data_IF_279660671450
#
_entry.id   IF_279660671450
#
_cell.length_a   1.000
_cell.length_b   1.000
_cell.length_c   1.000
_cell.angle_alpha   90.00
_cell.angle_beta   90.00
_cell.angle_gamma   90.00
#
_symmetry.space_group_name_H-M   'P 1'
#
loop_
_entity.id
_entity.type
_entity.pdbx_description
1 polymer ?
#
# COMPACT_ATOMS: atom_id res chain seq x y z
N UNK A 1 -24.15 -9.21 -43.77
CA UNK A 1 -24.19 -9.97 -43.25
C UNK A 1 -22.22 -9.62 -42.85
N UNK A 2 -21.23 -9.62 -44.04
CA UNK A 2 -19.86 -9.68 -43.54
C UNK A 2 -19.44 -8.57 -42.47
N UNK A 3 -19.78 -7.21 -42.77
CA UNK A 3 -19.99 -6.09 -42.37
C UNK A 3 -20.39 -5.99 -40.90
N UNK A 4 -21.37 -6.78 -40.22
CA UNK A 4 -21.72 -6.84 -39.03
C UNK A 4 -21.08 -8.03 -38.08
N UNK A 5 -20.92 -9.18 -38.80
CA UNK A 5 -19.44 -9.63 -38.47
C UNK A 5 -18.04 -9.02 -38.08
N UNK A 6 -17.68 -7.96 -38.95
CA UNK A 6 -16.43 -7.21 -38.54
C UNK A 6 -16.76 -6.40 -37.49
N UNK A 7 -18.29 -5.53 -37.24
CA UNK A 7 -18.23 -4.76 -36.02
C UNK A 7 -18.42 -5.19 -34.85
N UNK A 8 -19.05 -6.12 -34.80
CA UNK A 8 -19.07 -7.72 -33.65
C UNK A 8 -17.16 -8.03 -32.98
N UNK A 9 -16.47 -8.20 -34.19
CA UNK A 9 -15.27 -8.33 -33.63
C UNK A 9 -14.58 -7.42 -33.12
N UNK A 10 -14.76 -5.96 -33.76
CA UNK A 10 -14.21 -4.60 -33.20
C UNK A 10 -14.39 -4.23 -31.73
N UNK A 11 -15.54 -4.66 -31.42
CA UNK A 11 -16.36 -4.40 -30.21
C UNK A 11 -15.96 -5.27 -29.25
N UNK A 12 -15.40 -6.33 -29.36
CA UNK A 12 -14.85 -7.07 -28.35
C UNK A 12 -13.19 -6.97 -28.31
N UNK A 13 -12.64 -6.48 -29.40
CA UNK A 13 -11.30 -6.43 -29.02
C UNK A 13 -11.15 -4.99 -28.11
N UNK A 14 -12.09 -4.16 -28.00
CA UNK A 14 -12.09 -2.86 -26.98
C UNK A 14 -12.52 -2.86 -25.50
N UNK A 15 -13.09 -4.32 -25.44
CA UNK A 15 -13.26 -4.69 -24.12
C UNK A 15 -12.19 -5.17 -23.68
N UNK A 16 -11.59 -5.97 -24.18
CA UNK A 16 -10.05 -6.66 -24.08
C UNK A 16 -8.93 -5.97 -23.38
N UNK A 17 -9.01 -4.71 -23.62
CA UNK A 17 -8.23 -3.46 -23.74
C UNK A 17 -8.46 -2.73 -22.17
N UNK A 18 -9.58 -2.87 -21.59
CA UNK A 18 -9.83 -2.37 -20.65
C UNK A 18 -9.67 -3.22 -19.31
N UNK A 19 -8.91 -4.31 -19.54
CA UNK A 19 -8.29 -5.13 -18.15
C UNK A 19 -6.68 -5.20 -17.75
N UNK A 20 -6.35 -3.79 -18.24
CA UNK A 20 -4.84 -3.38 -17.85
C UNK A 20 -5.76 -2.52 -16.85
N UNK A 21 -5.72 -3.03 -15.43
CA UNK A 21 -5.88 -2.29 -14.42
C UNK A 21 -4.26 -1.89 -13.78
N UNK A 22 -4.02 -0.34 -13.82
CA UNK A 22 -2.84 0.00 -13.47
C UNK A 22 -2.48 -1.03 -11.88
N UNK A 23 -1.12 -1.72 -12.01
CA UNK A 23 -0.53 -2.73 -11.65
C UNK A 23 -0.84 -2.52 -9.53
N UNK A 24 -1.59 -2.94 -9.26
CA UNK A 24 -1.75 -2.99 -7.31
C UNK A 24 -0.46 -3.32 -7.24
N UNK A 25 0.53 -3.94 -7.68
CA UNK A 25 1.85 -4.67 -7.08
C UNK A 25 2.77 -3.40 -6.59
N UNK A 26 2.45 -2.11 -7.16
CA UNK A 26 3.64 -1.46 -6.71
C UNK A 26 3.10 0.03 -5.64
N UNK A 27 1.45 -1.08 -4.87
CA UNK A 27 1.52 0.14 -3.49
C UNK A 27 1.89 -0.71 -2.42
N UNK A 28 2.05 0.09 -1.53
CA UNK A 28 2.55 -0.26 0.08
C UNK A 28 1.83 0.70 0.92
N UNK A 29 1.15 0.22 1.80
CA UNK A 29 0.66 1.07 3.60
C UNK A 29 1.69 1.12 4.41
N UNK A 30 1.78 1.64 5.14
CA UNK A 30 3.04 2.20 5.99
C UNK A 30 2.32 2.95 7.20
N UNK A 31 1.99 2.42 8.17
CA UNK A 31 1.48 2.89 9.78
C UNK A 31 2.77 3.82 9.97
N UNK A 32 2.48 4.96 10.44
CA UNK A 32 3.94 6.00 10.94
C UNK A 32 3.54 6.18 12.02
N UNK A 33 4.30 6.97 13.09
CA UNK A 33 3.69 7.86 14.06
C UNK A 33 3.38 9.46 13.67
N UNK A 34 2.28 10.36 13.62
CA UNK A 34 1.89 11.63 13.53
C UNK A 34 3.32 12.75 14.53
N UNK A 35 3.47 13.39 13.96
CA UNK A 35 4.65 14.54 14.16
C UNK A 35 6.19 14.40 13.55
N UNK A 36 7.23 14.35 14.21
CA UNK A 36 8.34 14.36 13.58
C UNK A 36 8.34 13.85 11.77
N UNK A 37 7.84 12.37 12.11
CA UNK A 37 7.89 11.45 11.51
C UNK A 37 7.06 11.96 9.88
N UNK A 38 6.25 12.52 9.86
CA UNK A 38 5.59 12.94 8.99
C UNK A 38 6.26 13.77 7.72
N UNK A 39 6.88 14.69 8.02
CA UNK A 39 8.17 15.37 7.43
C UNK A 39 8.86 14.15 6.71
N UNK A 40 9.66 13.37 7.48
CA UNK A 40 10.49 12.29 6.76
C UNK A 40 9.57 11.49 6.10
N UNK A 41 8.39 11.04 6.04
CA UNK A 41 7.85 10.39 5.47
C UNK A 41 7.37 10.77 3.75
N UNK A 42 6.84 12.17 4.03
CA UNK A 42 6.83 13.10 2.59
C UNK A 42 7.89 13.13 1.77
N UNK A 43 9.49 12.83 2.46
CA UNK A 43 9.93 12.75 1.14
C UNK A 43 10.51 11.27 1.19
N UNK A 44 10.37 9.99 1.90
CA UNK A 44 9.77 8.69 1.51
C UNK A 44 8.90 8.46 0.40
N UNK A 45 7.69 8.89 0.76
CA UNK A 45 6.84 9.14 -0.69
C UNK A 45 7.33 9.43 -1.89
N UNK A 46 8.40 10.51 -1.80
CA UNK A 46 8.66 11.11 -3.14
C UNK A 46 9.50 10.09 -3.13
N UNK A 47 10.53 10.08 -2.60
CA UNK A 47 12.02 9.31 -3.33
C UNK A 47 11.12 7.72 -3.48
N UNK A 48 10.50 6.85 -3.12
CA UNK A 48 9.90 5.54 -3.24
C UNK A 48 9.36 6.06 -5.04
N UNK A 49 8.23 6.89 -4.94
CA UNK A 49 7.68 7.65 -6.33
C UNK A 49 8.93 7.61 -7.22
N UNK A 50 9.72 7.98 -7.39
CA UNK A 50 10.72 9.14 -8.25
C UNK A 50 11.76 7.82 -8.53
N UNK A 51 12.08 7.18 -7.58
CA UNK A 51 13.33 6.30 -8.09
C UNK A 51 12.80 4.66 -8.00
N UNK A 52 11.56 4.17 -7.50
CA UNK A 52 11.52 2.80 -7.42
C UNK A 52 10.04 2.48 -8.24
N UNK A 53 9.26 3.62 -8.42
CA UNK A 53 8.22 3.39 -9.18
C UNK A 53 6.97 2.75 -8.32
N UNK A 54 7.01 2.69 -6.61
CA UNK A 54 6.76 2.93 -5.86
C UNK A 54 5.62 3.39 -5.02
N UNK A 55 4.47 3.23 -5.11
CA UNK A 55 3.28 4.12 -4.35
C UNK A 55 3.23 3.97 -2.87
N UNK A 56 3.34 4.92 -2.05
CA UNK A 56 3.34 4.71 -0.78
C UNK A 56 2.40 5.37 0.20
N UNK A 57 1.31 4.22 0.35
CA UNK A 57 0.45 4.99 1.22
C UNK A 57 0.60 5.18 2.91
N UNK A 58 1.12 6.79 2.91
CA UNK A 58 1.10 6.71 5.09
C UNK A 58 -0.17 6.70 5.86
N UNK A 59 -0.29 5.84 6.58
CA UNK A 59 -1.20 6.12 7.39
C UNK A 59 -0.47 6.46 8.84
N UNK A 60 -1.11 7.75 9.45
CA UNK A 60 -0.50 8.09 10.56
C UNK A 60 -1.29 7.83 11.98
N UNK A 61 -1.07 7.49 12.87
CA UNK A 61 -1.21 7.08 14.28
C UNK A 61 -0.99 8.20 15.36
N UNK A 62 -1.30 8.03 16.37
CA UNK A 62 -1.30 8.90 17.30
C UNK A 62 -1.27 8.02 18.84
N UNK A 63 -0.64 6.84 18.53
CA UNK A 63 -0.29 6.25 19.69
C UNK A 63 0.62 4.79 19.33
N UNK A 64 1.19 4.27 20.21
CA UNK A 64 2.10 3.17 20.02
C UNK A 64 1.63 1.55 20.01
N UNK A 65 0.70 1.61 20.54
CA UNK A 65 -0.43 0.61 19.99
C UNK A 65 -1.16 -0.16 18.72
N UNK A 66 -1.87 1.10 18.23
CA UNK A 66 -2.39 0.50 16.94
C UNK A 66 -1.70 0.27 15.69
N UNK A 67 -0.63 0.64 15.51
CA UNK A 67 0.30 0.49 14.33
C UNK A 67 1.16 -1.13 14.45
N UNK A 68 1.12 -2.21 15.22
CA UNK A 68 0.83 -3.36 15.50
C UNK A 68 -0.37 -3.70 15.19
N UNK A 69 -1.56 -3.66 15.82
CA UNK A 69 -2.79 -4.16 15.84
C UNK A 69 -3.44 -4.01 14.34
N UNK A 70 -2.77 -2.45 13.69
CA UNK A 70 -3.16 -3.05 12.31
C UNK A 70 -1.84 -3.23 11.54
N UNK A 71 -0.95 -3.54 11.68
CA UNK A 71 0.18 -4.58 10.69
C UNK A 71 -0.33 -5.94 10.82
N UNK A 72 -0.74 -6.59 12.13
CA UNK A 72 -1.53 -7.83 12.30
C UNK A 72 -2.30 -7.87 11.90
N UNK A 73 -3.47 -7.03 11.53
CA UNK A 73 -4.77 -7.16 10.97
C UNK A 73 -4.90 -7.18 9.95
N UNK A 74 -3.48 -6.47 9.05
CA UNK A 74 -3.38 -6.43 7.46
C UNK A 74 -4.07 -5.30 6.90
N UNK A 75 -4.51 -4.22 7.70
CA UNK A 75 -4.88 -3.18 7.32
C UNK A 75 -4.09 -2.49 6.82
N UNK A 76 -2.52 -2.53 7.23
CA UNK A 76 -0.97 -2.11 6.39
C UNK A 76 -0.41 -2.84 6.22
N UNK A 77 0.18 -2.43 5.20
CA UNK A 77 1.79 -3.70 4.82
C UNK A 77 2.93 -3.79 5.96
N UNK A 78 3.42 -2.42 6.21
CA UNK A 78 4.40 -2.47 7.18
C UNK A 78 4.34 -1.30 8.54
N UNK A 79 4.93 -1.04 9.21
CA UNK A 79 4.74 0.25 10.14
C UNK A 79 5.76 0.41 10.45
N UNK A 80 6.77 1.72 10.87
CA UNK A 80 7.90 2.16 11.14
C UNK A 80 7.49 3.11 12.00
N UNK A 81 7.66 2.81 13.39
CA UNK A 81 7.44 3.65 14.35
C UNK A 81 8.32 3.43 15.66
N UNK A 82 8.40 1.94 15.61
CA UNK A 82 9.09 1.28 17.14
C UNK A 82 11.31 0.94 16.85
N UNK A 83 10.95 0.37 18.20
CA UNK A 83 12.61 -0.47 18.37
C UNK A 83 12.06 -1.85 18.74
N UNK A 84 12.95 -2.42 18.63
CA UNK A 84 13.96 -3.47 18.43
C UNK A 84 12.75 -4.56 19.93
N UNK A 85 13.44 -4.00 21.34
CA UNK A 85 12.95 -4.29 22.09
C UNK A 85 11.67 -4.02 22.67
N UNK A 86 10.75 -3.46 22.06
CA UNK A 86 8.87 -2.80 21.82
C UNK A 86 7.95 -4.00 20.73
N UNK A 87 8.72 -3.76 19.50
CA UNK A 87 8.38 -5.24 19.01
C UNK A 87 8.83 -6.57 19.61
N UNK A 88 9.45 -6.87 20.08
CA UNK A 88 9.53 -8.15 21.37
C UNK A 88 8.57 -8.39 22.38
N UNK A 89 8.46 -6.98 23.18
CA UNK A 89 7.67 -7.26 24.13
C UNK A 89 5.85 -7.42 23.60
N UNK A 90 5.75 -6.74 22.31
CA UNK A 90 4.49 -6.12 21.91
C UNK A 90 4.31 -8.07 20.96
N UNK A 91 5.10 -8.74 20.59
CA UNK A 91 5.44 -9.98 20.35
C UNK A 91 5.10 -10.88 21.37
N UNK A 92 5.74 -10.70 22.51
CA UNK A 92 5.19 -11.70 23.29
C UNK A 92 4.20 -11.24 24.51
N UNK A 93 3.49 -10.25 24.48
CA UNK A 93 1.98 -10.19 25.07
C UNK A 93 1.06 -10.60 23.95
N UNK A 94 1.37 -10.47 22.49
CA UNK A 94 0.17 -11.31 21.50
C UNK A 94 0.05 -12.74 21.95
N UNK A 95 0.91 -13.31 22.67
CA UNK A 95 1.28 -15.34 22.66
C UNK A 95 0.05 -15.32 24.22
N UNK A 96 0.26 -14.50 24.95
CA UNK A 96 -0.58 -14.79 25.98
C UNK A 96 -2.13 -14.64 25.83
#
# INVERSE_FOLDING_TARGET
>A
MKKLFSLALIATSVALLSACSPDEDNKVKVAINTGPDEAIWKVVEQVAKDKYHLDVEVVSFNDYVLPNEALNNKDVDANAFQTLPYLEAAVERARL
#
